data_IF_137395463674
#
_entry.id   IF_137395463674
#
_cell.length_a   1.000
_cell.length_b   1.000
_cell.length_c   1.000
_cell.angle_alpha   90.00
_cell.angle_beta   90.00
_cell.angle_gamma   90.00
#
_symmetry.space_group_name_H-M   'P 1'
#
loop_
_entity.id
_entity.type
_entity.pdbx_description
1 polymer ?
#
# COMPACT_ATOMS: atom_id res chain seq x y z
N UNK A 1 -4.45 7.79 13.31
CA UNK A 1 -4.58 6.65 13.42
C UNK A 1 -3.89 5.39 12.62
N UNK A 2 -3.01 4.27 12.66
CA UNK A 2 -2.19 4.01 12.02
C UNK A 2 -3.32 2.40 11.43
N UNK A 3 -3.41 2.42 10.43
CA UNK A 3 -4.43 1.51 9.42
C UNK A 3 -4.52 0.07 10.54
N UNK A 4 -3.55 -0.14 10.77
CA UNK A 4 -3.16 -1.61 11.72
C UNK A 4 -3.32 -1.46 12.89
N UNK A 5 -3.41 -0.13 13.99
CA UNK A 5 -3.99 0.17 15.12
C UNK A 5 -5.35 -0.46 15.30
N UNK A 6 -5.84 -0.12 13.96
CA UNK A 6 -7.52 0.46 13.66
C UNK A 6 -7.67 -1.44 13.61
N UNK A 7 -7.16 -1.96 12.74
CA UNK A 7 -7.69 -3.02 12.63
C UNK A 7 -7.74 -4.21 14.11
N UNK A 8 -6.27 -3.70 14.88
CA UNK A 8 -6.17 -4.57 16.02
C UNK A 8 -7.47 -4.30 17.35
N UNK A 9 -7.33 -3.00 17.08
CA UNK A 9 -8.74 -2.43 18.48
C UNK A 9 -9.90 -3.22 17.30
N UNK A 10 -10.45 -3.49 16.29
CA UNK A 10 -11.36 -3.73 16.05
C UNK A 10 -11.35 -4.96 15.80
N UNK A 11 -10.44 -6.07 15.87
CA UNK A 11 -10.05 -7.35 16.31
C UNK A 11 -10.31 -7.76 17.89
N UNK A 12 -10.02 -6.96 18.58
CA UNK A 12 -10.17 -7.26 20.19
C UNK A 12 -11.35 -6.73 20.60
N UNK A 13 -11.85 -5.80 19.79
CA UNK A 13 -13.79 -5.97 20.08
C UNK A 13 -14.51 -7.10 19.40
N UNK A 14 -14.36 -6.62 18.75
CA UNK A 14 -14.74 -8.89 17.89
C UNK A 14 -14.38 -10.20 19.14
N UNK A 15 -13.46 -9.97 19.35
CA UNK A 15 -13.18 -11.44 20.59
C UNK A 15 -14.00 -11.06 21.74
N UNK A 16 -14.53 -10.07 21.87
CA UNK A 16 -15.67 -9.67 23.30
C UNK A 16 -17.60 -10.05 22.77
N UNK A 17 -17.34 -9.89 21.62
CA UNK A 17 -18.82 -10.06 21.00
C UNK A 17 -19.23 -11.47 21.52
N UNK A 18 -18.49 -12.93 21.55
CA UNK A 18 -19.54 -14.08 22.03
C UNK A 18 -19.55 -13.34 23.58
N UNK A 19 -19.08 -13.22 24.40
CA UNK A 19 -19.42 -12.68 25.93
C UNK A 19 -20.94 -11.54 25.91
N UNK A 20 -20.91 -10.90 25.09
CA UNK A 20 -21.98 -10.40 24.80
C UNK A 20 -23.46 -10.80 25.47
N UNK A 21 -24.34 -10.19 25.88
CA UNK A 21 -25.92 -10.83 26.02
C UNK A 21 -26.80 -11.06 24.52
N UNK A 22 -25.74 -10.49 24.00
CA UNK A 22 -27.31 -10.31 22.86
C UNK A 22 -27.96 -11.79 21.96
N UNK A 23 -28.71 -10.96 21.23
CA UNK A 23 -29.62 -12.47 20.53
C UNK A 23 -28.59 -13.09 19.64
N UNK A 24 -28.66 -14.41 19.28
CA UNK A 24 -27.77 -14.80 18.23
C UNK A 24 -26.98 -14.48 16.71
N UNK A 25 -28.53 -14.39 16.12
CA UNK A 25 -28.86 -13.29 15.31
C UNK A 25 -28.39 -12.06 14.57
N UNK A 26 -27.84 -11.21 16.37
CA UNK A 26 -27.50 -10.02 16.09
C UNK A 26 -25.70 -10.19 16.06
N UNK A 27 -25.29 -11.36 16.80
CA UNK A 27 -24.03 -11.50 16.69
C UNK A 27 -23.79 -12.36 15.63
N UNK A 28 -23.99 -12.71 15.31
CA UNK A 28 -23.89 -13.32 13.87
C UNK A 28 -23.31 -12.21 12.51
N UNK A 29 -25.42 -11.40 12.67
CA UNK A 29 -24.48 -10.24 12.14
C UNK A 29 -23.21 -9.33 11.77
N UNK A 30 -23.27 -8.74 12.93
CA UNK A 30 -22.09 -8.16 13.77
C UNK A 30 -20.58 -9.10 13.34
N UNK A 31 -20.79 -10.27 13.57
CA UNK A 31 -19.36 -11.03 13.36
C UNK A 31 -18.71 -10.59 11.13
N UNK A 32 -19.84 -10.91 11.05
CA UNK A 32 -20.10 -11.44 9.63
C UNK A 32 -19.26 -9.85 8.99
N UNK A 33 -20.60 -8.56 9.18
CA UNK A 33 -19.88 -7.14 9.00
C UNK A 33 -18.59 -6.95 9.04
N UNK A 34 -18.28 -7.20 10.75
CA UNK A 34 -16.65 -6.73 10.93
C UNK A 34 -15.72 -7.54 10.35
N UNK A 35 -15.74 -8.76 9.86
CA UNK A 35 -14.84 -10.01 9.48
C UNK A 35 -14.40 -9.56 8.09
N UNK A 36 -15.86 -8.74 7.28
CA UNK A 36 -15.69 -8.42 6.15
C UNK A 36 -14.70 -6.54 5.89
N UNK A 37 -14.80 -6.00 7.32
CA UNK A 37 -13.99 -4.92 7.23
C UNK A 37 -12.65 -5.01 7.88
N UNK A 38 -12.35 -6.15 8.64
CA UNK A 38 -11.28 -6.49 9.02
C UNK A 38 -10.27 -6.98 7.63
N UNK A 39 -11.02 -7.69 6.48
CA UNK A 39 -10.51 -8.32 5.58
C UNK A 39 -10.28 -7.06 4.52
N UNK A 40 -11.10 -6.44 4.50
CA UNK A 40 -10.76 -5.29 3.23
C UNK A 40 -9.66 -4.61 3.70
N UNK A 41 -9.75 -3.83 5.12
CA UNK A 41 -8.19 -3.48 5.84
C UNK A 41 -7.19 -4.06 6.15
N UNK A 42 -6.92 -5.32 6.25
CA UNK A 42 -5.53 -6.36 5.88
C UNK A 42 -5.50 -6.47 4.25
N UNK A 43 -6.18 -6.19 3.75
CA UNK A 43 -5.76 -5.97 1.99
C UNK A 43 -5.14 -4.94 1.96
N UNK A 44 -5.53 -3.71 1.98
CA UNK A 44 -5.62 -2.43 2.27
C UNK A 44 -3.88 -2.35 2.54
N UNK A 45 -3.38 -2.39 3.87
CA UNK A 45 -2.30 -2.63 4.64
C UNK A 45 -1.03 -3.03 3.97
N UNK A 46 -1.85 -4.48 3.43
CA UNK A 46 -0.88 -5.28 2.58
C UNK A 46 -0.64 -4.78 1.50
N UNK A 47 -0.95 -4.46 1.07
CA UNK A 47 -1.01 -3.31 -0.37
C UNK A 47 -0.16 -2.03 -0.21
N UNK A 48 -0.20 -1.53 0.73
CA UNK A 48 0.58 -0.50 1.47
C UNK A 48 2.09 -0.64 2.07
N UNK A 49 2.03 -2.03 2.24
CA UNK A 49 3.55 -2.44 2.41
C UNK A 49 4.42 -3.29 1.57
N UNK A 50 3.31 -3.35 0.49
CA UNK A 50 4.21 -3.45 -1.04
C UNK A 50 4.59 -2.55 -1.48
N UNK A 51 3.83 -1.44 -1.54
CA UNK A 51 4.40 -0.14 -2.06
C UNK A 51 5.43 0.49 -0.99
N UNK A 52 5.59 0.36 0.15
CA UNK A 52 6.52 1.06 1.04
C UNK A 52 7.79 0.20 0.85
N UNK A 53 7.79 -1.60 0.70
CA UNK A 53 8.49 -1.89 0.17
C UNK A 53 9.18 -1.73 -1.16
N UNK A 54 8.62 -1.93 -1.88
CA UNK A 54 9.10 -1.45 -3.37
C UNK A 54 9.81 -0.14 -3.94
N UNK A 55 9.58 1.27 -2.70
CA UNK A 55 9.86 2.13 -2.69
C UNK A 55 11.09 2.38 -1.77
N UNK A 56 11.22 1.49 -0.67
CA UNK A 56 12.66 1.14 -0.22
C UNK A 56 13.36 0.61 -1.28
N UNK A 57 13.22 -0.10 -1.95
CA UNK A 57 14.10 -1.42 -2.62
C UNK A 57 14.18 -0.67 -4.04
N UNK A 58 13.85 0.69 -4.39
CA UNK A 58 13.80 0.59 -5.74
C UNK A 58 14.44 2.26 -5.76
N UNK A 59 15.18 2.60 -4.72
CA UNK A 59 16.14 3.71 -4.69
C UNK A 59 17.53 3.68 -5.09
N UNK A 60 17.90 2.51 -5.63
CA UNK A 60 19.04 1.81 -6.20
C UNK A 60 19.32 1.61 -7.40
N UNK A 61 18.37 2.14 -8.12
CA UNK A 61 18.74 1.40 -10.03
C UNK A 61 18.29 2.49 -10.68
N UNK A 62 18.08 3.45 -10.33
CA UNK A 62 17.96 4.79 -11.33
C UNK A 62 19.33 4.74 -12.20
N UNK A 63 20.37 4.98 -11.63
CA UNK A 63 21.73 5.13 -12.48
C UNK A 63 22.05 4.81 -13.57
N UNK A 64 21.21 4.03 -13.78
CA UNK A 64 21.86 2.74 -15.19
C UNK A 64 21.16 3.42 -16.94
N UNK A 65 20.86 4.97 -16.57
CA UNK A 65 20.05 5.24 -17.59
C UNK A 65 20.51 6.46 -18.31
N UNK A 66 21.51 7.46 -17.72
CA UNK A 66 21.40 8.86 -17.78
C UNK A 66 22.98 8.88 -18.76
N UNK A 67 23.25 7.72 -18.91
CA UNK A 67 24.96 7.92 -19.64
C UNK A 67 24.67 8.14 -21.32
N UNK A 68 23.05 8.69 -21.63
CA UNK A 68 23.36 9.50 -22.83
C UNK A 68 23.55 10.50 -22.70
N UNK A 69 24.59 11.43 -22.87
CA UNK A 69 24.59 12.80 -22.66
C UNK A 69 24.57 13.01 -24.34
N UNK A 70 24.31 14.39 -24.14
CA UNK A 70 23.91 15.55 -25.57
C UNK A 70 25.34 14.93 -26.47
N UNK A 71 25.18 14.25 -27.05
CA UNK A 71 26.01 14.30 -28.69
C UNK A 71 26.00 15.58 -29.34
N UNK A 72 27.12 16.71 -28.66
CA UNK A 72 27.36 17.45 -28.83
C UNK A 72 28.41 17.19 -30.56
N UNK A 73 27.35 17.16 -31.48
CA UNK A 73 28.21 17.16 -32.61
C UNK A 73 28.69 18.31 -33.36
N UNK A 74 29.84 19.10 -32.80
CA UNK A 74 30.58 20.30 -33.07
C UNK A 74 30.79 19.40 -34.44
N UNK A 75 30.05 19.84 -35.53
CA UNK A 75 30.81 20.54 -36.57
C UNK A 75 29.56 21.40 -37.57
N UNK A 76 30.15 22.87 -37.84
CA UNK A 76 29.58 23.71 -38.19
C UNK A 76 28.80 23.86 -39.68
N UNK A 77 28.05 24.69 -40.29
CA UNK A 77 27.54 24.99 -41.59
C UNK A 77 29.05 25.68 -42.26
N UNK A 78 28.91 24.70 -43.53
CA UNK A 78 29.37 25.13 -44.44
C UNK A 78 28.68 25.99 -45.70
N UNK A 79 28.33 27.39 -45.31
CA UNK A 79 28.22 28.27 -46.40
C UNK A 79 29.18 28.58 -47.06
N UNK A 80 29.24 28.09 -48.39
CA UNK A 80 29.86 28.93 -49.55
C UNK A 80 28.99 29.06 -51.06
N UNK A 81 29.74 30.45 -51.25
CA UNK A 81 28.66 30.80 -52.34
C UNK A 81 29.21 30.33 -53.87
#
# INVERSE_FOLDING_TARGET
MSKGSTILVLGFLLAFLPFTGFPNGIKLAFTVLFGIIVMVLGFLVRQERLWLVRAISGEHKTDAYTENGPSFANTAPVEKV
#
